data_IF_765092946141
#
_entry.id   IF_765092946141
#
_cell.length_a   1.000
_cell.length_b   1.000
_cell.length_c   1.000
_cell.angle_alpha   90.00
_cell.angle_beta   90.00
_cell.angle_gamma   90.00
#
_symmetry.space_group_name_H-M   'P 1'
#
loop_
_entity.id
_entity.type
_entity.pdbx_description
1 polymer ?
#
# COMPACT_ATOMS: atom_id res chain seq x y z
N UNK A 1 13.16 15.72 -20.99
CA UNK A 1 14.00 16.69 -20.00
C UNK A 1 13.48 17.56 -19.68
N UNK A 2 12.43 17.22 -18.08
CA UNK A 2 11.79 18.12 -17.58
C UNK A 2 12.94 18.65 -16.69
N UNK A 3 13.31 19.90 -16.77
CA UNK A 3 14.18 20.42 -16.01
C UNK A 3 13.85 20.97 -14.53
N UNK A 4 14.35 20.63 -13.54
CA UNK A 4 13.71 20.51 -12.17
C UNK A 4 14.29 21.85 -11.50
N UNK A 5 13.63 22.69 -11.80
CA UNK A 5 13.58 24.05 -11.07
C UNK A 5 13.84 23.64 -9.55
N UNK A 6 15.22 24.24 -9.45
CA UNK A 6 15.70 24.47 -7.76
C UNK A 6 14.43 25.33 -7.10
N UNK A 7 13.60 25.04 -5.98
CA UNK A 7 12.97 26.10 -5.25
C UNK A 7 13.68 27.37 -5.28
N UNK A 8 13.22 29.00 -5.63
CA UNK A 8 14.06 29.69 -5.91
C UNK A 8 13.63 29.97 -4.11
N UNK A 9 14.83 31.12 -3.91
CA UNK A 9 14.24 31.53 -2.46
C UNK A 9 13.14 32.36 -2.06
N UNK A 10 12.46 32.81 -3.24
CA UNK A 10 10.96 33.02 -3.21
C UNK A 10 10.37 32.31 -2.94
N UNK A 11 10.19 30.85 -3.50
CA UNK A 11 9.39 30.17 -3.62
C UNK A 11 9.38 29.70 -2.04
N UNK A 12 10.68 29.20 -1.55
CA UNK A 12 11.34 28.88 -0.35
C UNK A 12 10.22 29.68 1.12
N UNK A 13 10.40 31.15 0.88
CA UNK A 13 9.46 31.78 1.57
C UNK A 13 8.45 31.99 1.56
N UNK A 14 7.41 32.03 0.85
CA UNK A 14 6.51 31.61 0.31
C UNK A 14 5.56 30.60 0.78
N UNK A 15 6.55 28.90 0.66
CA UNK A 15 5.88 27.79 1.23
C UNK A 15 5.84 28.13 2.72
N UNK A 16 7.37 28.55 3.41
CA UNK A 16 7.20 28.78 4.91
C UNK A 16 6.02 29.96 5.40
N UNK A 17 5.40 30.80 4.52
CA UNK A 17 4.45 31.66 5.06
C UNK A 17 3.07 30.74 4.77
N UNK A 18 3.00 30.17 4.05
CA UNK A 18 1.86 29.62 3.48
C UNK A 18 1.33 27.89 4.54
N UNK A 19 2.91 27.35 5.01
CA UNK A 19 2.88 26.72 6.19
C UNK A 19 2.49 26.86 8.05
N UNK A 20 3.34 28.15 7.96
CA UNK A 20 3.25 29.10 9.11
C UNK A 20 1.83 29.83 8.90
N UNK A 21 1.21 29.54 8.01
CA UNK A 21 -0.41 30.46 8.57
C UNK A 21 -1.20 28.97 9.27
N UNK A 22 -0.75 27.65 8.22
CA UNK A 22 -1.44 26.43 8.26
C UNK A 22 -0.88 26.17 10.18
N UNK A 23 0.28 26.27 10.85
CA UNK A 23 0.97 25.62 11.59
C UNK A 23 0.26 25.92 13.02
N UNK A 24 -1.09 27.11 13.52
CA UNK A 24 -1.63 27.16 14.40
C UNK A 24 -3.22 26.64 14.84
N UNK A 25 -3.11 25.98 13.33
CA UNK A 25 -4.23 24.74 13.56
C UNK A 25 -3.40 23.22 13.59
N UNK A 26 -2.29 22.94 13.41
CA UNK A 26 -1.90 21.77 13.88
C UNK A 26 -1.44 21.06 14.82
N UNK A 27 -1.23 20.38 15.16
CA UNK A 27 -0.85 19.59 17.34
C UNK A 27 -0.62 18.22 16.92
N UNK A 28 0.46 17.71 17.37
CA UNK A 28 0.95 16.19 17.01
C UNK A 28 -0.34 15.21 16.63
N UNK A 29 -1.59 15.27 18.15
CA UNK A 29 -2.82 14.65 17.58
C UNK A 29 -3.46 14.16 16.74
N UNK A 30 -3.92 15.72 15.82
CA UNK A 30 -4.73 15.25 14.83
C UNK A 30 -4.10 16.13 13.28
N UNK A 31 -2.60 15.74 13.41
CA UNK A 31 -2.09 16.01 12.21
C UNK A 31 -0.70 14.99 11.85
N UNK A 32 -1.35 13.63 10.98
CA UNK A 32 -1.00 12.45 11.24
C UNK A 32 -0.19 12.29 9.85
N UNK A 33 1.02 11.71 10.02
CA UNK A 33 1.25 11.19 8.95
C UNK A 33 1.83 10.10 8.28
N UNK A 34 1.12 9.38 7.53
CA UNK A 34 1.82 7.93 7.54
C UNK A 34 2.79 7.62 6.60
N UNK A 35 3.76 7.24 6.62
CA UNK A 35 4.82 6.88 5.80
C UNK A 35 5.07 5.52 5.28
N UNK A 36 5.54 5.37 4.24
CA UNK A 36 5.67 3.83 3.96
C UNK A 36 6.75 3.91 3.50
N UNK A 37 7.54 3.36 4.76
CA UNK A 37 9.26 3.15 4.78
C UNK A 37 9.88 2.08 3.80
N UNK A 38 9.09 1.40 3.58
CA UNK A 38 9.67 -0.08 2.50
C UNK A 38 8.69 -0.05 1.40
N UNK A 39 8.63 0.84 0.39
CA UNK A 39 8.16 0.34 -0.60
C UNK A 39 9.34 0.27 -1.35
N UNK A 40 9.58 -0.75 -2.21
CA UNK A 40 10.29 -1.20 -3.74
C UNK A 40 10.07 -0.60 -4.24
N UNK A 41 11.34 -1.05 -5.41
CA UNK A 41 10.94 -0.60 -7.27
C UNK A 41 10.39 -2.04 -8.01
N UNK A 42 9.81 -1.91 -8.62
CA UNK A 42 9.70 -2.74 -9.58
C UNK A 42 10.55 -3.11 -10.55
N UNK A 43 10.37 -4.02 -11.00
CA UNK A 43 10.85 -4.42 -12.70
C UNK A 43 10.87 -4.21 -13.84
N UNK A 44 9.15 -3.88 -13.83
CA UNK A 44 8.74 -3.19 -14.66
C UNK A 44 7.70 -2.02 -14.23
N UNK A 45 7.21 -1.19 -15.64
CA UNK A 45 6.55 -0.32 -14.90
C UNK A 45 4.87 -0.81 -14.21
N UNK A 46 4.49 -1.83 -14.66
CA UNK A 46 3.12 -2.60 -14.32
C UNK A 46 3.60 -2.93 -12.68
N UNK A 47 4.63 -3.69 -12.43
CA UNK A 47 5.03 -4.16 -10.91
C UNK A 47 4.98 -2.88 -10.10
N UNK A 48 5.93 -1.97 -10.63
CA UNK A 48 5.44 -0.86 -9.91
C UNK A 48 4.53 -0.04 -9.39
N UNK A 49 3.36 0.19 -10.30
CA UNK A 49 2.44 0.36 -10.06
C UNK A 49 1.43 -0.29 -9.25
N UNK A 50 1.64 -1.71 -9.27
CA UNK A 50 1.15 -2.71 -8.46
C UNK A 50 1.31 -2.78 -7.17
N UNK A 51 2.67 -2.14 -6.75
CA UNK A 51 3.52 -2.06 -5.74
C UNK A 51 2.99 -0.99 -4.98
N UNK A 52 3.01 0.02 -5.48
CA UNK A 52 2.66 1.79 -5.17
C UNK A 52 0.84 1.62 -5.13
N UNK A 53 0.34 1.20 -5.75
CA UNK A 53 -0.86 1.04 -5.38
C UNK A 53 -1.23 -0.21 -4.03
N UNK A 54 -0.56 -0.91 -3.77
CA UNK A 54 -1.06 -1.78 -2.57
C UNK A 54 0.26 -0.81 -1.32
N UNK A 55 0.88 -0.08 -1.79
CA UNK A 55 1.58 1.00 -0.61
C UNK A 55 0.33 1.57 -0.09
N UNK A 56 -0.36 2.59 -1.30
CA UNK A 56 -1.23 3.55 -0.65
C UNK A 56 -2.39 2.35 0.32
N UNK A 57 -3.04 1.34 -0.12
CA UNK A 57 -4.32 0.78 0.69
C UNK A 57 -3.71 0.75 1.80
N UNK A 58 -1.88 0.10 2.00
CA UNK A 58 -1.74 0.07 3.37
C UNK A 58 -1.73 1.44 4.23
N UNK A 59 -0.89 2.64 3.76
CA UNK A 59 -0.82 4.01 4.38
C UNK A 59 -2.58 4.39 4.46
N UNK A 60 -3.56 4.31 3.49
CA UNK A 60 -4.79 4.47 3.64
C UNK A 60 -5.54 3.90 4.94
N UNK A 61 -4.78 2.28 4.98
CA UNK A 61 -5.11 1.54 6.16
C UNK A 61 -4.52 2.01 7.48
N UNK A 62 -3.19 2.52 7.25
CA UNK A 62 -2.83 2.99 8.78
C UNK A 62 -3.17 4.39 9.26
N UNK A 63 -3.65 5.36 8.22
CA UNK A 63 -4.38 6.69 8.06
C UNK A 63 -5.86 6.41 9.00
N UNK A 64 -7.06 5.42 8.63
CA UNK A 64 -7.90 5.51 8.86
C UNK A 64 -7.54 5.03 10.01
N UNK A 65 -6.74 4.20 10.74
CA UNK A 65 -6.60 2.88 11.67
C UNK A 65 -6.18 4.58 12.83
N UNK A 66 -5.67 4.91 13.05
CA UNK A 66 -4.52 5.79 13.34
C UNK A 66 -5.81 7.49 14.34
N UNK A 67 -6.56 7.86 12.68
CA UNK A 67 -7.95 8.53 12.64
C UNK A 67 -8.89 8.21 13.60
N UNK A 68 -9.28 6.51 13.56
CA UNK A 68 -10.34 6.42 14.37
C UNK A 68 -10.11 5.72 15.59
N UNK A 69 -8.98 5.38 15.97
CA UNK A 69 -8.42 5.05 17.28
C UNK A 69 -7.56 5.76 18.14
N UNK A 70 -8.54 6.64 18.36
CA UNK A 70 -7.92 7.90 19.24
C UNK A 70 -9.15 8.29 20.22
N UNK A 71 -8.77 8.77 21.33
CA UNK A 71 -9.58 9.94 22.25
C UNK A 71 -11.23 10.31 21.88
N UNK A 72 -11.00 11.05 20.83
CA UNK A 72 -12.37 11.61 19.80
C UNK A 72 -12.21 11.24 18.51
N UNK A 73 -12.43 9.89 18.28
CA UNK A 73 -12.37 9.39 17.21
C UNK A 73 -12.85 10.16 15.75
N UNK A 74 -12.14 10.38 14.94
CA UNK A 74 -12.21 10.95 13.39
C UNK A 74 -14.03 10.60 12.66
N UNK A 75 -15.12 11.14 12.66
CA UNK A 75 -16.21 10.12 11.80
C UNK A 75 -16.76 10.45 10.60
N UNK A 76 -15.59 11.63 10.08
CA UNK A 76 -15.95 12.28 8.82
C UNK A 76 -14.99 12.46 8.34
N UNK A 77 -14.51 11.94 6.82
CA UNK A 77 -13.14 12.31 6.05
C UNK A 77 -13.50 12.38 4.68
N UNK A 78 -13.01 13.74 4.19
CA UNK A 78 -13.01 14.63 3.36
C UNK A 78 -11.10 13.84 2.47
N UNK A 79 -11.61 13.06 1.95
CA UNK A 79 -10.38 12.25 0.99
C UNK A 79 -10.57 13.01 -1.00
N UNK A 80 -8.79 13.61 -1.18
CA UNK A 80 -8.71 13.85 -2.10
C UNK A 80 -8.77 12.94 -3.20
N UNK A 81 -9.76 13.33 -4.62
CA UNK A 81 -9.81 12.05 -5.38
C UNK A 81 -8.75 12.55 -6.09
N UNK A 82 -8.48 10.96 -7.39
CA UNK A 82 -7.43 11.40 -8.37
C UNK A 82 -8.03 11.62 -9.02
N UNK A 83 -7.50 12.02 -10.36
CA UNK A 83 -8.08 12.11 -11.67
C UNK A 83 -8.70 11.04 -12.33
N UNK A 84 -7.69 9.59 -11.91
CA UNK A 84 -8.59 8.39 -12.56
C UNK A 84 -9.75 7.31 -11.91
N UNK A 85 -10.63 7.56 -12.01
CA UNK A 85 -12.15 7.13 -10.93
C UNK A 85 -11.81 5.62 -10.58
N UNK A 86 -11.24 5.35 -11.61
CA UNK A 86 -10.30 3.63 -11.48
C UNK A 86 -9.63 3.92 -9.88
N UNK A 87 -8.91 4.73 -9.47
CA UNK A 87 -7.77 4.87 -8.63
C UNK A 87 -9.17 5.28 -7.25
N UNK A 88 -10.24 5.91 -7.28
CA UNK A 88 -11.02 6.65 -6.51
C UNK A 88 -11.87 5.12 -5.79
N UNK A 89 -12.25 4.25 -7.09
CA UNK A 89 -12.95 2.70 -6.49
C UNK A 89 -12.27 2.18 -6.02
N UNK A 90 -10.91 2.12 -5.97
CA UNK A 90 -9.79 1.08 -5.54
C UNK A 90 -9.89 1.51 -3.98
N UNK A 91 -9.81 3.12 -4.07
CA UNK A 91 -10.02 3.58 -2.14
C UNK A 91 -10.96 3.29 -1.62
N UNK A 92 -12.31 3.25 -2.39
CA UNK A 92 -13.54 3.23 -1.75
C UNK A 92 -14.04 1.88 -1.33
N UNK A 93 -13.51 0.55 -1.96
CA UNK A 93 -13.41 -0.30 -1.77
C UNK A 93 -12.12 -0.78 -0.60
N UNK A 94 -11.14 -0.18 -0.91
CA UNK A 94 -10.67 -0.31 0.54
C UNK A 94 -11.18 0.14 1.58
N UNK A 95 -11.53 0.88 2.08
CA UNK A 95 -12.31 1.70 2.97
C UNK A 95 -13.74 0.54 3.40
N UNK A 96 -14.12 0.19 2.18
CA UNK A 96 -15.53 -1.16 2.07
C UNK A 96 -15.20 -2.06 3.02
N UNK A 97 -13.60 -3.18 2.62
CA UNK A 97 -13.32 -3.74 3.23
C UNK A 97 -12.64 -3.77 4.47
N UNK A 98 -12.44 -2.26 5.07
CA UNK A 98 -11.50 -1.79 6.15
C UNK A 98 -12.79 -2.10 7.43
N UNK A 99 -13.71 -1.19 6.70
CA UNK A 99 -15.61 -1.27 7.32
C UNK A 99 -15.82 -2.84 7.61
N UNK A 100 -16.34 -3.15 6.70
CA UNK A 100 -16.54 -4.73 7.02
C UNK A 100 -16.05 -5.68 7.95
N UNK A 101 -14.46 -5.86 7.98
CA UNK A 101 -14.17 -6.67 8.42
C UNK A 101 -13.29 -6.32 10.05
N UNK A 102 -14.15 -4.90 10.54
CA UNK A 102 -13.95 -4.33 11.57
C UNK A 102 -12.65 -3.66 12.20
N UNK A 103 -12.20 -3.69 11.34
CA UNK A 103 -10.73 -2.63 11.41
C UNK A 103 -10.51 -1.61 11.69
N UNK A 104 -11.52 -1.47 10.99
CA UNK A 104 -11.69 0.72 11.45
C UNK A 104 -13.81 0.65 11.91
N UNK A 105 -14.40 1.69 12.58
CA UNK A 105 -15.44 1.77 12.65
C UNK A 105 -16.16 2.01 11.42
N UNK A 106 -17.59 2.22 10.63
CA UNK A 106 -18.04 3.23 9.90
C UNK A 106 -18.00 4.27 9.83
N UNK A 107 -17.46 4.98 9.04
CA UNK A 107 -17.17 6.42 8.59
C UNK A 107 -17.70 7.19 8.00
N UNK A 108 -18.25 8.11 7.66
CA UNK A 108 -18.62 9.41 6.27
C UNK A 108 -17.40 9.45 5.92
N UNK A 109 -17.31 9.33 4.32
CA UNK A 109 -16.59 10.14 3.67
C UNK A 109 -16.81 10.65 2.09
N UNK A 110 -16.24 11.68 1.63
CA UNK A 110 -16.52 12.18 0.30
C UNK A 110 -15.06 12.28 -0.33
N UNK A 111 -15.20 12.10 -1.72
CA UNK A 111 -14.27 12.15 -2.65
C UNK A 111 -14.24 13.36 -3.27
N UNK A 112 -13.32 14.49 -3.23
CA UNK A 112 -13.52 15.45 -3.76
C UNK A 112 -12.33 16.60 -4.09
N UNK A 113 -11.82 17.22 -5.28
CA UNK A 113 -10.84 17.95 -5.73
C UNK A 113 -10.39 18.70 -4.73
N UNK A 114 -9.19 18.95 -4.68
CA UNK A 114 -8.45 20.26 -4.01
C UNK A 114 -9.20 21.56 -4.49
N UNK A 115 -9.51 21.72 -5.48
CA UNK A 115 -10.26 22.78 -6.14
C UNK A 115 -11.23 23.24 -5.86
N UNK A 116 -12.29 22.27 -5.32
CA UNK A 116 -13.71 22.23 -4.63
C UNK A 116 -13.35 22.44 -3.46
N UNK A 117 -12.72 21.45 -2.56
CA UNK A 117 -12.39 21.50 -1.07
C UNK A 117 -11.24 22.31 -0.60
N UNK A 118 -11.40 23.49 0.03
CA UNK A 118 -9.99 24.18 -0.24
C UNK A 118 -9.23 23.61 1.33
N UNK A 119 -9.78 22.79 2.09
CA UNK A 119 -9.68 22.29 3.00
C UNK A 119 -8.35 21.20 3.33
N UNK A 120 -8.28 20.67 2.16
CA UNK A 120 -7.41 19.46 1.16
C UNK A 120 -5.89 20.13 0.80
N UNK A 121 -5.98 21.94 0.87
CA UNK A 121 -4.47 22.43 0.25
C UNK A 121 -3.81 21.88 1.88
N UNK A 122 -4.38 22.09 3.17
CA UNK A 122 -3.41 22.06 4.22
C UNK A 122 -2.83 20.71 4.49
N UNK A 123 -3.34 19.57 4.06
CA UNK A 123 -2.93 18.49 3.75
C UNK A 123 -1.83 17.98 2.89
N UNK A 124 -1.69 19.20 1.58
CA UNK A 124 -1.43 18.77 0.24
C UNK A 124 0.28 19.79 0.97
N UNK A 125 -0.10 20.93 1.51
CA UNK A 125 1.23 21.83 1.67
C UNK A 125 2.18 20.88 2.84
N UNK A 126 1.73 20.44 3.67
CA UNK A 126 2.26 19.59 5.30
C UNK A 126 2.65 18.56 4.38
N UNK A 127 2.03 17.50 3.34
CA UNK A 127 2.90 16.30 2.63
C UNK A 127 4.02 16.83 1.82
N UNK A 128 3.81 18.09 1.40
CA UNK A 128 5.05 18.68 0.04
C UNK A 128 6.14 18.94 1.10
N UNK A 129 5.63 19.36 2.75
CA UNK A 129 7.24 19.83 3.50
C UNK A 129 7.62 18.39 3.90
N UNK A 130 7.14 17.26 4.27
CA UNK A 130 7.55 15.92 3.93
C UNK A 130 8.36 15.46 3.24
N UNK A 131 8.03 15.53 2.08
CA UNK A 131 8.40 15.02 0.99
C UNK A 131 9.85 15.97 0.27
N UNK A 132 9.94 17.22 0.90
CA UNK A 132 10.92 17.90 0.92
C UNK A 132 12.28 17.76 1.46
N UNK A 133 11.64 17.01 3.12
CA UNK A 133 12.22 16.23 4.25
C UNK A 133 13.25 14.78 3.96
N UNK A 134 12.18 14.34 2.86
CA UNK A 134 12.93 12.90 2.46
C UNK A 134 13.80 12.93 1.24
N UNK A 135 13.61 14.04 0.54
CA UNK A 135 14.36 13.68 -0.83
C UNK A 135 15.31 14.01 -0.92
N UNK A 136 15.54 15.60 -0.59
CA UNK A 136 16.86 16.83 0.19
C UNK A 136 16.87 16.75 0.72
N UNK A 137 16.74 16.03 2.33
CA UNK A 137 17.58 16.24 3.51
C UNK A 137 16.73 17.43 4.06
N UNK A 138 15.90 18.00 3.72
CA UNK A 138 15.79 19.19 4.14
C UNK A 138 14.85 19.65 5.19
N UNK A 139 15.18 19.78 6.39
CA UNK A 139 13.82 20.07 7.33
C UNK A 139 13.51 21.68 7.38
N UNK A 140 14.18 22.44 6.87
CA UNK A 140 14.06 23.85 6.55
C UNK A 140 12.38 24.79 6.53
N UNK A 141 11.42 23.56 5.78
CA UNK A 141 10.17 24.12 6.11
C UNK A 141 9.56 23.84 7.21
N UNK A 142 9.93 22.74 7.81
CA UNK A 142 8.88 22.20 8.80
C UNK A 142 9.70 22.83 9.95
N UNK A 143 10.71 23.40 10.00
CA UNK A 143 11.65 23.61 11.44
C UNK A 143 11.32 25.40 11.42
N UNK A 144 11.41 26.51 10.46
CA UNK A 144 10.49 27.82 10.05
C UNK A 144 8.98 27.82 10.44
N UNK A 145 8.53 26.80 9.91
CA UNK A 145 6.92 26.99 9.87
C UNK A 145 6.37 26.68 11.18
N UNK A 146 7.01 25.88 11.86
CA UNK A 146 6.35 25.59 13.61
C UNK A 146 5.20 24.52 13.01
N UNK A 147 5.04 23.87 11.95
CA UNK A 147 4.02 22.78 11.79
C UNK A 147 4.57 21.34 12.75
N UNK A 148 3.01 21.32 13.70
CA UNK A 148 3.14 19.79 14.59
C UNK A 148 2.49 18.64 13.58
N UNK A 149 3.47 17.69 13.92
CA UNK A 149 3.19 16.75 13.00
C UNK A 149 3.66 15.41 14.03
N UNK A 150 2.67 14.27 13.55
CA UNK A 150 2.94 13.13 13.96
C UNK A 150 3.20 12.17 12.45
N UNK A 151 4.36 11.69 12.69
CA UNK A 151 4.83 10.83 11.37
C UNK A 151 5.07 9.13 12.23
N UNK A 152 4.17 8.54 11.40
CA UNK A 152 4.18 6.87 11.46
C UNK A 152 4.69 6.03 10.46
N UNK A 153 5.23 5.01 10.86
CA UNK A 153 5.32 4.16 9.48
C UNK A 153 3.98 3.32 9.55
N UNK A 154 3.78 3.05 8.05
CA UNK A 154 2.45 2.26 7.55
C UNK A 154 2.45 1.16 8.46
N UNK A 155 4.03 0.19 8.13
CA UNK A 155 3.67 -0.86 8.37
C UNK A 155 3.92 -1.27 9.65
N UNK A 156 4.46 -0.38 10.78
CA UNK A 156 4.81 -0.25 11.82
C UNK A 156 3.63 0.14 13.04
N UNK A 157 3.06 1.41 12.59
CA UNK A 157 2.35 2.50 13.54
C UNK A 157 3.27 2.79 14.20
N UNK A 158 4.69 2.59 14.33
CA UNK A 158 5.25 3.38 14.95
C UNK A 158 6.30 4.67 14.79
N UNK A 159 5.94 5.44 15.46
CA UNK A 159 6.66 7.19 14.96
C UNK A 159 7.77 6.95 14.92
N UNK A 160 7.90 8.36 13.72
CA UNK A 160 9.48 8.36 13.21
C UNK A 160 9.54 9.78 13.74
N UNK A 161 10.77 9.94 14.53
CA UNK A 161 11.47 10.87 14.91
C UNK A 161 12.49 11.64 14.12
N UNK A 162 12.32 12.21 12.89
CA UNK A 162 12.97 12.76 11.84
C UNK A 162 14.25 13.70 12.59
N UNK A 163 14.51 13.99 13.52
CA UNK A 163 15.51 14.82 14.74
C UNK A 163 16.19 13.74 15.18
N UNK A 164 15.33 12.62 15.78
CA UNK A 164 16.57 11.63 17.00
C UNK A 164 17.98 10.96 15.93
N UNK A 165 18.74 11.30 16.90
CA UNK A 165 20.07 10.51 16.02
C UNK A 165 20.21 9.46 15.31
N UNK A 166 21.07 9.26 15.02
CA UNK A 166 21.22 8.13 13.45
C UNK A 166 21.48 6.88 14.40
N UNK A 167 22.32 6.94 15.58
CA UNK A 167 22.58 5.50 15.85
C UNK A 167 21.91 4.10 15.73
N UNK A 168 22.78 3.45 14.72
CA UNK A 168 22.81 2.18 14.87
C UNK A 168 20.74 1.26 14.41
N UNK A 169 20.61 2.42 12.94
CA UNK A 169 19.30 1.87 12.63
C UNK A 169 20.06 0.58 11.07
N UNK A 170 20.53 -0.13 12.21
CA UNK A 170 20.90 -1.81 11.29
C UNK A 170 19.90 -2.64 11.85
N UNK A 171 18.62 -2.20 10.89
CA UNK A 171 17.82 -3.77 11.46
C UNK A 171 17.48 -4.46 10.11
N UNK A 172 18.14 -5.74 9.47
CA UNK A 172 17.74 -7.21 9.37
C UNK A 172 16.67 -7.65 10.29
N UNK A 173 15.69 -7.33 10.14
CA UNK A 173 14.10 -8.73 10.61
C UNK A 173 14.20 -9.77 9.86
N UNK A 174 15.04 -10.37 10.19
CA UNK A 174 15.20 -11.71 9.54
C UNK A 174 14.14 -13.02 9.70
N UNK A 175 13.08 -12.53 9.30
CA UNK A 175 11.88 -13.14 9.24
C UNK A 175 12.01 -14.22 7.85
N UNK A 176 12.33 -15.63 7.90
CA UNK A 176 12.20 -16.37 7.11
C UNK A 176 11.11 -16.18 6.13
N UNK A 177 11.26 -16.00 5.14
CA UNK A 177 10.01 -15.93 4.10
C UNK A 177 9.88 -16.92 3.57
N UNK A 178 10.38 -18.19 3.41
CA UNK A 178 10.05 -19.80 3.01
C UNK A 178 9.01 -20.57 4.19
N UNK A 179 7.97 -20.78 3.81
CA UNK A 179 6.79 -20.56 4.54
C UNK A 179 7.25 -22.69 5.12
N UNK A 180 8.15 -23.34 4.45
CA UNK A 180 8.26 -24.64 4.74
C UNK A 180 9.62 -24.83 5.85
N UNK A 181 10.46 -23.74 5.58
CA UNK A 181 11.73 -23.63 7.02
C UNK A 181 11.14 -23.33 8.20
N UNK A 182 10.41 -23.36 8.35
CA UNK A 182 9.53 -22.10 9.69
C UNK A 182 9.20 -23.59 10.53
N UNK A 183 8.98 -23.23 11.90
CA UNK A 183 8.54 -24.14 12.84
C UNK A 183 6.86 -24.08 12.63
N UNK A 184 5.90 -24.71 12.88
CA UNK A 184 4.42 -24.97 13.09
C UNK A 184 3.94 -24.06 13.44
N UNK A 185 4.82 -23.25 14.85
CA UNK A 185 4.15 -22.34 15.73
C UNK A 185 4.39 -20.81 15.49
N UNK A 186 5.56 -20.69 13.96
CA UNK A 186 5.59 -19.84 13.25
C UNK A 186 4.45 -19.71 12.33
N UNK A 187 3.71 -20.50 11.59
CA UNK A 187 2.99 -20.42 10.28
C UNK A 187 1.72 -19.46 10.64
N UNK A 188 1.21 -19.51 11.57
CA UNK A 188 0.10 -18.33 12.26
C UNK A 188 0.26 -16.93 12.21
N UNK A 189 1.02 -16.61 12.30
CA UNK A 189 2.40 -15.36 12.52
C UNK A 189 2.51 -15.11 11.04
N UNK A 190 3.05 -16.12 10.59
CA UNK A 190 3.37 -15.40 8.89
C UNK A 190 2.38 -15.22 7.72
N UNK A 191 1.24 -16.01 8.83
CA UNK A 191 -0.33 -15.74 7.49
C UNK A 191 -0.86 -14.80 8.12
N UNK A 192 -0.44 -13.87 8.65
CA UNK A 192 -0.91 -12.57 9.08
C UNK A 192 -0.76 -11.53 8.41
N UNK A 193 0.48 -12.03 7.34
CA UNK A 193 1.29 -10.71 6.63
C UNK A 193 2.53 -10.61 7.51
N UNK A 194 2.84 -10.13 8.53
CA UNK A 194 4.35 -9.94 9.80
C UNK A 194 5.39 -10.02 8.29
N UNK A 195 5.53 -10.76 7.61
CA UNK A 195 6.84 -11.32 6.59
C UNK A 195 6.31 -10.48 5.21
N UNK A 196 5.34 -10.17 5.13
CA UNK A 196 5.23 -8.79 3.89
C UNK A 196 6.17 -8.11 2.86
N UNK A 197 6.56 -7.05 3.88
CA UNK A 197 7.95 -6.74 4.00
C UNK A 197 9.11 -6.91 3.78
N UNK A 198 9.42 -8.37 4.52
CA UNK A 198 10.75 -8.96 3.89
C UNK A 198 10.33 -10.08 2.96
N UNK A 199 9.76 -10.32 2.44
CA UNK A 199 9.08 -10.74 1.41
C UNK A 199 9.32 -10.04 -0.26
N UNK A 200 9.09 -9.14 0.21
CA UNK A 200 8.80 -8.03 -1.02
C UNK A 200 10.45 -7.39 -1.06
N UNK A 201 11.21 -7.40 0.02
CA UNK A 201 12.57 -6.74 -0.49
C UNK A 201 13.34 -7.81 -0.63
N UNK A 202 13.25 -9.26 -0.14
CA UNK A 202 13.71 -10.17 -1.05
C UNK A 202 13.48 -10.52 -2.20
N UNK A 203 12.55 -10.58 -2.71
CA UNK A 203 12.15 -11.02 -4.34
C UNK A 203 12.40 -9.90 -4.95
N UNK A 204 12.77 -8.62 -4.57
CA UNK A 204 13.09 -7.72 -5.61
C UNK A 204 14.80 -7.54 -5.71
N UNK A 205 14.81 -7.85 -4.62
CA UNK A 205 16.82 -7.60 -4.34
C UNK A 205 17.08 -8.63 -5.20
N UNK A 206 16.55 -9.74 -5.56
CA UNK A 206 16.79 -11.10 -6.31
C UNK A 206 16.52 -10.75 -7.77
N UNK A 207 15.72 -9.85 -8.13
CA UNK A 207 15.25 -9.39 -9.60
C UNK A 207 16.05 -7.70 -10.07
N UNK A 208 16.62 -6.86 -8.66
CA UNK A 208 17.56 -6.13 -9.18
C UNK A 208 18.50 -6.15 -10.45
N UNK A 209 18.32 -5.23 -11.30
CA UNK A 209 19.73 -5.04 -12.22
C UNK A 209 20.70 -4.08 -11.33
N UNK A 210 22.07 -4.56 -12.22
CA UNK A 210 23.05 -3.71 -11.33
C UNK A 210 22.77 -2.24 -12.00
N UNK A 211 22.96 -1.15 -10.53
CA UNK A 211 22.67 0.22 -10.84
C UNK A 211 21.13 0.61 -10.21
N UNK A 212 20.68 -0.04 -10.49
CA UNK A 212 19.17 0.30 -9.57
C UNK A 212 19.25 0.16 -7.80
N UNK A 213 18.58 1.09 -7.75
CA UNK A 213 17.95 1.31 -6.25
C UNK A 213 16.85 0.41 -5.59
N UNK A 214 17.70 -0.23 -4.12
CA UNK A 214 16.40 -1.44 -3.84
C UNK A 214 15.08 -0.42 -3.45
N UNK A 215 15.33 0.26 -2.68
CA UNK A 215 14.44 1.39 -2.23
C UNK A 215 14.33 2.77 -2.21
N UNK A 216 13.40 3.77 -2.47
CA UNK A 216 13.32 5.07 -1.86
C UNK A 216 13.67 5.60 -3.42
N UNK A 217 13.16 7.04 -3.51
CA UNK A 217 13.21 7.91 -4.99
C UNK A 217 14.13 7.88 -5.45
N UNK A 218 14.41 7.30 -7.07
CA UNK A 218 15.60 7.26 -7.70
C UNK A 218 16.41 8.57 -7.34
N UNK A 219 15.75 9.69 -7.66
CA UNK A 219 15.67 11.30 -7.89
C UNK A 219 16.34 11.89 -6.19
N UNK A 220 16.30 11.21 -5.14
CA UNK A 220 17.09 11.91 -3.92
C UNK A 220 18.40 12.49 -4.25
N UNK A 221 18.45 13.63 -4.24
CA UNK A 221 19.93 14.42 -4.39
C UNK A 221 21.02 13.71 -2.70
N UNK A 222 20.38 13.71 -1.69
CA UNK A 222 20.82 13.43 -0.08
C UNK A 222 19.01 12.77 0.11
N UNK A 223 19.59 11.31 0.22
CA UNK A 223 18.86 10.40 1.01
C UNK A 223 19.17 10.23 2.44
N UNK A 224 19.51 10.70 3.14
CA UNK A 224 20.28 11.08 4.37
C UNK A 224 19.04 10.60 5.13
N UNK A 225 17.45 11.65 5.77
CA UNK A 225 16.99 11.57 6.25
C UNK A 225 15.64 10.22 5.87
N UNK A 226 15.67 10.18 4.61
CA UNK A 226 15.04 8.94 3.94
C UNK A 226 15.48 7.96 4.69
N UNK A 227 17.15 7.59 3.97
CA UNK A 227 17.73 6.03 4.77
C UNK A 227 17.35 5.96 6.21
N UNK A 228 17.34 6.99 6.59
CA UNK A 228 17.00 6.89 8.38
C UNK A 228 15.54 6.99 8.44
N UNK A 229 14.99 7.78 8.09
CA UNK A 229 13.59 6.89 7.79
C UNK A 229 13.05 5.54 7.25
N UNK A 230 13.85 4.63 7.17
CA UNK A 230 13.47 3.30 6.31
C UNK A 230 14.31 2.43 7.54
N UNK A 231 15.59 2.96 8.34
CA UNK A 231 16.16 2.62 9.09
C UNK A 231 15.56 2.09 10.31
N UNK A 232 14.76 3.26 10.76
CA UNK A 232 13.15 3.79 12.06
C UNK A 232 12.38 2.53 11.37
N UNK A 233 11.90 2.15 10.24
CA UNK A 233 10.79 1.55 10.00
C UNK A 233 11.30 -0.16 10.67
N UNK A 234 12.22 -0.45 9.62
CA UNK A 234 12.83 -1.32 9.12
C UNK A 234 13.36 -1.92 11.05
N UNK A 235 13.39 -1.18 12.02
CA UNK A 235 14.08 -1.13 13.11
C UNK A 235 12.87 -2.24 14.05
N UNK A 236 11.60 -2.47 13.45
CA UNK A 236 10.89 -2.58 14.26
C UNK A 236 10.04 -3.95 13.21
N UNK A 237 9.49 -4.44 14.09
CA UNK A 237 8.42 -5.67 13.74
C UNK A 237 7.28 -5.26 13.98
N UNK A 238 6.59 -5.81 12.61
CA UNK A 238 5.19 -5.18 12.47
C UNK A 238 4.29 -5.80 13.78
N UNK A 239 3.07 -5.55 14.32
CA UNK A 239 2.68 -5.85 14.78
C UNK A 239 1.69 -6.90 14.12
N UNK A 240 1.57 -8.20 14.35
CA UNK A 240 0.34 -9.47 13.97
C UNK A 240 -0.88 -9.07 13.65
N UNK A 241 -1.50 -8.36 14.39
CA UNK A 241 -2.90 -8.17 14.40
C UNK A 241 -2.98 -6.35 13.48
N UNK A 242 -2.03 -5.90 13.29
CA UNK A 242 -1.65 -5.11 12.70
C UNK A 242 -1.25 -4.89 11.00
N UNK A 243 -0.90 -6.38 10.87
CA UNK A 243 0.02 -6.73 9.52
C UNK A 243 -1.51 -7.70 9.15
N UNK A 244 -1.98 -8.39 9.96
CA UNK A 244 -3.74 -8.82 9.13
C UNK A 244 -4.83 -7.55 8.55
N UNK A 245 -4.45 -6.32 9.31
CA UNK A 245 -4.95 -5.66 9.16
C UNK A 245 -4.99 -4.69 7.59
N UNK A 246 -3.96 -4.58 6.97
CA UNK A 246 -2.89 -4.09 6.27
C UNK A 246 -3.23 -5.46 5.38
N UNK A 247 -2.99 -6.78 5.56
CA UNK A 247 -3.59 -7.47 4.63
C UNK A 247 -5.16 -7.32 3.65
N UNK A 248 -5.53 -7.00 4.65
CA UNK A 248 -7.72 -6.95 4.48
C UNK A 248 -7.17 -5.40 3.90
N UNK A 249 -6.58 -4.16 4.00
CA UNK A 249 -6.45 -3.32 3.72
C UNK A 249 -6.10 -3.34 1.54
N UNK A 250 -5.04 -3.66 1.88
CA UNK A 250 -4.53 -4.58 0.46
C UNK A 250 -4.95 -5.00 -0.28
N UNK A 251 -6.41 -5.96 0.20
CA UNK A 251 -7.19 -7.13 -0.03
C UNK A 251 -6.97 -8.20 -0.58
N UNK A 252 -5.42 -8.35 -0.82
CA UNK A 252 -4.59 -9.76 -1.30
C UNK A 252 -3.85 -10.36 -0.37
N UNK A 253 -3.58 -11.39 -0.84
CA UNK A 253 -2.24 -12.31 0.26
C UNK A 253 -1.04 -12.14 -0.09
N UNK A 254 -0.29 -11.98 0.23
CA UNK A 254 1.55 -12.73 -0.27
C UNK A 254 1.45 -13.95 -0.69
N UNK A 255 2.93 -13.98 -1.17
CA UNK A 255 2.80 -15.95 -1.69
C UNK A 255 3.36 -16.33 -0.58
N UNK A 256 4.21 -15.66 0.48
CA UNK A 256 4.71 -15.78 1.87
C UNK A 256 3.39 -16.68 2.41
N UNK A 257 2.10 -15.68 2.51
CA UNK A 257 1.19 -15.96 3.33
C UNK A 257 0.42 -17.18 2.14
N UNK A 258 0.17 -16.89 1.33
CA UNK A 258 -0.29 -18.30 0.68
C UNK A 258 0.33 -19.36 0.89
N UNK A 259 1.56 -20.00 0.97
CA UNK A 259 2.67 -20.47 0.99
C UNK A 259 2.13 -21.45 3.04
N UNK A 260 2.27 -20.38 3.71
CA UNK A 260 2.07 -20.29 4.83
C UNK A 260 0.89 -21.15 5.47
N UNK A 261 -0.27 -20.55 4.85
CA UNK A 261 -1.72 -21.10 5.30
C UNK A 261 -1.55 -22.97 4.38
N UNK A 262 -0.88 -23.43 3.16
CA UNK A 262 -1.16 -24.20 2.94
C UNK A 262 0.07 -25.49 3.49
N UNK A 263 1.26 -24.41 4.02
CA UNK A 263 2.15 -25.45 4.61
C UNK A 263 1.27 -25.79 6.24
N UNK A 264 0.34 -25.00 6.23
CA UNK A 264 -0.06 -25.18 8.15
C UNK A 264 -0.85 -26.38 7.68
N UNK A 265 -1.54 -26.17 6.61
CA UNK A 265 -2.93 -27.31 6.08
C UNK A 265 -2.33 -28.39 6.00
N UNK A 266 -1.39 -28.59 5.42
CA UNK A 266 0.15 -29.52 5.09
C UNK A 266 -0.04 -30.34 6.19
N UNK A 267 0.80 -30.20 7.36
CA UNK A 267 1.08 -30.38 8.59
C UNK A 267 -0.23 -30.79 9.82
N UNK A 268 -1.03 -29.88 9.40
CA UNK A 268 -2.19 -30.37 10.01
C UNK A 268 -3.28 -31.91 9.99
N UNK A 269 -2.43 -32.18 8.79
CA UNK A 269 -2.85 -33.41 7.85
C UNK A 269 -2.13 -34.32 8.54
N UNK A 270 -0.90 -34.47 8.55
CA UNK A 270 -0.13 -35.12 9.01
C UNK A 270 -0.38 -35.37 10.50
N UNK A 271 -0.76 -34.58 11.30
CA UNK A 271 -0.86 -34.59 12.50
C UNK A 271 0.05 -33.87 13.49
N UNK A 272 0.78 -32.70 13.43
CA UNK A 272 1.67 -32.58 13.63
C UNK A 272 1.93 -31.45 14.12
N UNK A 273 0.44 -30.51 14.89
CA UNK A 273 0.60 -29.47 15.50
C UNK A 273 -0.12 -29.31 16.65
N UNK A 274 0.39 -28.65 17.53
CA UNK A 274 -0.02 -28.28 18.71
C UNK A 274 -1.23 -27.73 18.59
N UNK A 275 -2.58 -27.64 20.08
CA UNK A 275 -3.61 -27.34 19.54
C UNK A 275 -3.39 -25.53 19.74
N UNK A 276 -2.83 -25.06 20.94
CA UNK A 276 -2.63 -23.49 20.81
C UNK A 276 -3.04 -23.05 19.25
N UNK A 277 -1.71 -23.94 19.02
CA UNK A 277 -1.13 -23.45 17.57
C UNK A 277 -2.69 -23.23 16.14
N UNK A 278 -3.19 -24.39 16.65
CA UNK A 278 -4.65 -24.19 15.80
C UNK A 278 -5.24 -23.29 16.22
N UNK A 279 -6.03 -22.99 17.30
CA UNK A 279 -6.50 -22.21 17.69
C UNK A 279 -6.20 -20.57 16.91
N UNK A 280 -4.78 -20.59 16.96
CA UNK A 280 -4.25 -19.15 16.51
C UNK A 280 -4.54 -18.90 15.17
N UNK A 281 -4.30 -20.07 14.45
CA UNK A 281 -4.35 -20.11 12.63
C UNK A 281 -5.54 -20.09 12.50
N UNK A 282 -6.73 -20.81 13.33
CA UNK A 282 -7.94 -20.35 12.74
C UNK A 282 -8.91 -18.80 13.29
N UNK A 283 -8.23 -18.52 14.52
CA UNK A 283 -8.31 -17.10 14.93
C UNK A 283 -8.11 -15.94 13.27
N UNK A 284 -7.25 -16.39 13.10
CA UNK A 284 -5.78 -15.65 11.60
C UNK A 284 -6.79 -15.50 10.45
N UNK A 285 -7.21 -17.56 9.77
CA UNK A 285 -7.54 -17.02 8.65
C UNK A 285 -9.46 -16.90 9.02
N UNK A 286 -9.89 -16.72 10.27
CA UNK A 286 -11.16 -16.29 10.43
C UNK A 286 -11.54 -14.97 10.07
N UNK A 287 -10.10 -14.22 10.67
CA UNK A 287 -10.12 -12.72 10.46
C UNK A 287 -9.84 -12.25 8.82
N UNK A 288 -9.05 -13.34 8.38
CA UNK A 288 -8.86 -12.78 6.89
C UNK A 288 -9.85 -13.93 5.79
N UNK A 289 -10.98 -14.35 6.54
CA UNK A 289 -11.99 -15.02 5.70
C UNK A 289 -12.14 -14.05 4.46
N UNK A 290 -12.59 -13.51 4.42
CA UNK A 290 -12.95 -12.80 2.72
C UNK A 290 -11.80 -12.37 2.16
N UNK A 291 -10.44 -12.42 2.48
CA UNK A 291 -9.68 -11.55 1.15
C UNK A 291 -8.78 -13.16 0.68
N UNK A 292 -8.92 -14.53 1.78
CA UNK A 292 -8.82 -15.91 1.03
C UNK A 292 -9.99 -16.35 0.67
N UNK A 293 -11.31 -16.13 0.30
CA UNK A 293 -11.67 -15.99 -0.65
C UNK A 293 -11.93 -15.83 -1.46
N UNK A 294 -11.55 -14.10 -1.80
CA UNK A 294 -11.69 -13.54 -3.14
C UNK A 294 -10.77 -14.18 -3.51
N UNK A 295 -9.17 -14.53 -3.07
CA UNK A 295 -8.38 -15.25 -3.78
C UNK A 295 -8.09 -16.13 -4.23
N UNK A 296 -9.22 -17.00 -3.37
CA UNK A 296 -9.52 -18.47 -3.83
C UNK A 296 -10.08 -18.69 -5.50
N UNK A 297 -11.04 -17.78 -5.69
CA UNK A 297 -11.90 -17.39 -6.44
C UNK A 297 -11.39 -16.64 -7.84
N UNK A 298 -10.05 -15.89 -7.68
CA UNK A 298 -9.31 -15.42 -8.60
C UNK A 298 -8.52 -16.44 -9.06
N UNK A 299 -8.09 -17.53 -8.46
CA UNK A 299 -6.85 -18.21 -8.93
C UNK A 299 -7.96 -19.33 -9.38
N UNK A 300 -9.01 -19.62 -9.38
CA UNK A 300 -10.06 -20.46 -9.91
C UNK A 300 -10.54 -20.21 -11.38
N UNK A 301 -10.70 -19.31 -11.97
CA UNK A 301 -10.58 -18.03 -12.90
C UNK A 301 -9.93 -18.23 -13.70
N UNK A 302 -8.29 -18.13 -13.06
CA UNK A 302 -7.33 -17.97 -14.10
C UNK A 302 -7.02 -19.90 -14.19
N UNK A 303 -7.56 -20.82 -13.41
CA UNK A 303 -7.31 -21.86 -14.30
C UNK A 303 -8.46 -22.85 -14.93
N UNK A 304 -9.66 -22.05 -15.19
CA UNK A 304 -10.39 -22.42 -16.35
C UNK A 304 -10.03 -22.06 -17.96
N UNK A 305 -9.20 -23.04 -18.46
CA UNK A 305 -8.98 -22.86 -19.95
C UNK A 305 -10.41 -21.69 -20.40
N UNK A 306 -9.29 -21.06 -21.59
CA UNK A 306 -10.23 -20.69 -22.46
C UNK A 306 -11.12 -21.87 -23.06
N UNK A 307 -12.11 -22.38 -22.86
CA UNK A 307 -13.42 -23.21 -23.33
C UNK A 307 -14.18 -22.19 -24.64
N UNK A 308 -14.09 -21.63 -24.73
CA UNK A 308 -15.43 -21.14 -25.75
C UNK A 308 -14.61 -20.09 -26.95
N UNK A 309 -13.88 -21.23 -27.55
CA UNK A 309 -13.29 -20.55 -29.23
C UNK A 309 -13.13 -21.14 -29.90
N UNK A 310 -13.64 -22.37 -29.68
CA UNK A 310 -13.66 -23.33 -31.03
C UNK A 310 -14.80 -23.30 -31.89
N UNK A 311 -15.57 -22.82 -31.48
CA UNK A 311 -17.53 -22.84 -32.27
C UNK A 311 -16.97 -21.51 -33.07
N UNK A 312 -16.47 -20.57 -32.77
CA UNK A 312 -16.53 -19.17 -33.76
C UNK A 312 -15.52 -18.97 -35.07
N UNK A 313 -15.32 -20.32 -35.67
CA UNK A 313 -14.58 -20.61 -36.91
C UNK A 313 -15.42 -21.21 -37.46
N UNK A 314 -16.50 -21.88 -37.45
CA UNK A 314 -17.09 -22.63 -38.04
C UNK A 314 -18.45 -21.75 -38.75
N UNK A 315 -19.11 -20.95 -38.03
CA UNK A 315 -19.90 -19.86 -38.45
C UNK A 315 -19.50 -19.00 -39.47
N UNK A 316 -17.89 -18.47 -39.68
CA UNK A 316 -17.72 -17.11 -40.06
C UNK A 316 -17.32 -17.39 -41.58
N UNK A 317 -17.63 -18.77 -42.48
CA UNK A 317 -17.29 -19.59 -43.83
C UNK A 317 -18.33 -19.26 -44.29
N UNK A 318 -19.93 -19.89 -43.90
CA UNK A 318 -21.07 -19.69 -44.89
C UNK A 318 -21.93 -18.16 -45.02
N UNK A 319 -21.58 -16.82 -44.52
CA UNK A 319 -22.05 -15.64 -44.09
C UNK A 319 -21.34 -14.85 -45.44
N UNK A 320 -20.02 -14.90 -45.82
CA UNK A 320 -20.00 -13.99 -46.88
C UNK A 320 -20.00 -14.77 -48.36
N UNK A 321 -20.57 -15.44 -48.63
CA UNK A 321 -20.89 -16.19 -49.93
C UNK A 321 -22.21 -15.26 -50.47
N UNK A 322 -23.43 -15.11 -49.66
CA UNK A 322 -24.68 -15.13 -50.28
C UNK A 322 -24.75 -13.35 -49.83
N UNK A 323 -23.81 -12.58 -49.44
CA UNK A 323 -23.94 -10.78 -49.98
C UNK A 323 -23.35 -10.47 -51.52
N UNK A 324 -22.88 -11.15 -51.93
CA UNK A 324 -22.27 -11.25 -53.82
C UNK A 324 -23.59 -11.56 -54.93
N UNK A 325 -24.71 -11.56 -54.61
CA UNK A 325 -25.62 -11.87 -55.74
C UNK A 325 -26.94 -10.73 -55.88
N UNK A 326 -26.90 -10.41 -55.23
CA UNK A 326 -28.44 -9.43 -55.07
C UNK A 326 -27.62 -7.90 -55.08
N UNK A 327 -26.46 -7.71 -55.95
CA UNK A 327 -26.24 -5.83 -56.94
C UNK A 327 -26.13 -6.01 -57.95
N UNK A 328 -26.96 -6.00 -58.97
CA UNK A 328 -26.77 -5.91 -60.32
C UNK A 328 -28.17 -5.67 -61.04
N UNK A 329 -28.16 -4.56 -61.04
CA UNK A 329 -28.70 -3.80 -62.00
C UNK A 329 -31.07 -3.78 -62.16
N UNK A 330 -31.33 -2.87 -62.93
CA UNK A 330 -31.07 -1.98 -63.73
C UNK A 330 -31.62 -0.24 -64.01
N UNK A 331 -30.50 0.22 -64.16
CA UNK A 331 -31.41 1.85 -64.71
C UNK A 331 -32.22 2.26 -65.02
N UNK A 332 -32.69 3.33 -65.13
CA UNK A 332 -33.22 4.00 -66.23
C UNK A 332 -33.58 5.52 -65.58
#
# INVERSE_FOLDING_TARGET
MVVHNLATEEDTFHNISMLGAISRYTNTDTNIIAVHTSIPYGASEEETQHIMRSARNESLTALLKLATDREDPVKAFVIERTMRETENQKDRQTIHRLTQNGVIPPIKYVQVSSTAERNLWAADAVAYSMAQALLRSDLTLQEKSGIQLSIYDTQTLGLIDLKAPTNNLTSKLGIPTDPRQLRTEHLPHVTTGIAAREETLKNLRDNLRPGQRLLGPEKAHDDLLYRKTQGIGRARIMDAHHAADLTIGRGTLSNTQKGAINEFSKRAKEGNIPEGTIASFQAITKKLKNVIDQENKRAQQQKSPQQDNQNTHQHRHHNTQNQRKNRGGPSL
#
